data_IF_119170221704
#
_entry.id   IF_119170221704
#
_cell.length_a   1.000
_cell.length_b   1.000
_cell.length_c   1.000
_cell.angle_alpha   90.00
_cell.angle_beta   90.00
_cell.angle_gamma   90.00
#
_symmetry.space_group_name_H-M   'P 1'
#
loop_
_entity.id
_entity.type
_entity.pdbx_description
1 polymer ?
#
# COMPACT_ATOMS: atom_id res chain seq x y z
N UNK A 1 21.07 38.27 -16.78
CA UNK A 1 20.40 37.81 -15.61
C UNK A 1 19.00 36.90 -15.86
N UNK A 2 19.65 35.56 -14.98
CA UNK A 2 18.71 34.43 -15.24
C UNK A 2 17.46 34.66 -15.02
N UNK A 3 16.57 33.89 -15.99
CA UNK A 3 14.86 33.99 -15.24
C UNK A 3 14.58 32.56 -14.26
N UNK A 4 13.73 32.80 -13.11
CA UNK A 4 13.81 32.01 -12.37
C UNK A 4 12.11 31.39 -12.27
N UNK A 5 11.78 30.32 -12.32
CA UNK A 5 10.43 29.72 -12.76
C UNK A 5 10.69 29.10 -11.53
N UNK A 6 9.91 29.23 -10.22
CA UNK A 6 9.98 28.27 -8.26
C UNK A 6 8.55 27.63 -8.51
N UNK A 7 8.61 26.50 -8.69
CA UNK A 7 7.26 25.51 -8.20
C UNK A 7 7.54 25.06 -6.73
N UNK A 8 6.08 25.09 -6.01
CA UNK A 8 6.06 25.01 -4.79
C UNK A 8 4.57 23.79 -5.03
N UNK A 9 4.99 22.76 -4.34
CA UNK A 9 3.65 21.56 -4.03
C UNK A 9 3.56 20.90 -3.01
N UNK A 10 2.06 20.92 -2.56
CA UNK A 10 2.21 19.93 -0.97
C UNK A 10 1.26 18.86 -1.64
N UNK A 11 1.53 17.79 -1.03
CA UNK A 11 0.55 16.37 -0.90
C UNK A 11 0.79 15.55 0.23
N UNK A 12 -1.11 15.19 0.59
CA UNK A 12 -1.28 14.88 1.95
C UNK A 12 -2.37 14.01 1.69
N UNK A 13 -1.95 12.47 2.38
CA UNK A 13 -2.96 11.68 2.32
C UNK A 13 -3.02 10.66 3.20
N UNK A 14 -3.91 9.79 3.19
CA UNK A 14 -4.08 8.68 4.59
C UNK A 14 -4.68 7.29 3.35
N UNK A 15 -3.61 5.80 4.05
CA UNK A 15 -4.28 5.04 3.95
C UNK A 15 -4.83 4.08 4.56
N UNK A 16 -5.72 3.59 4.65
CA UNK A 16 -6.61 2.87 5.79
C UNK A 16 -6.75 1.22 5.01
N UNK A 17 -5.92 0.29 5.16
CA UNK A 17 -6.00 -0.85 5.01
C UNK A 17 -6.65 -1.76 6.03
N UNK A 18 -7.42 -3.04 5.68
CA UNK A 18 -7.96 -4.02 6.50
C UNK A 18 -8.08 -5.20 5.84
N UNK A 19 -7.28 -5.89 6.44
CA UNK A 19 -7.42 -7.89 5.72
C UNK A 19 -7.67 -8.65 6.38
N UNK A 20 -8.69 -8.75 6.09
CA UNK A 20 -9.45 -10.13 6.93
C UNK A 20 -9.85 -11.83 6.25
N UNK A 21 -9.13 -12.31 6.16
CA UNK A 21 -8.98 -13.97 5.78
C UNK A 21 -9.24 -14.49 7.08
N UNK A 22 -10.56 -15.75 6.82
CA UNK A 22 -10.72 -16.60 7.26
C UNK A 22 -10.08 -17.74 7.00
N UNK A 23 -9.74 -18.82 7.30
CA UNK A 23 -8.92 -19.96 6.26
C UNK A 23 -8.63 -20.81 7.44
N UNK A 24 -8.80 -22.32 7.06
CA UNK A 24 -7.80 -23.07 7.91
C UNK A 24 -6.95 -23.68 7.22
N UNK A 25 -5.54 -23.90 7.74
CA UNK A 25 -4.42 -24.85 6.90
C UNK A 25 -4.81 -26.03 7.17
N UNK A 26 -4.56 -27.14 5.92
CA UNK A 26 -4.74 -28.27 6.02
C UNK A 26 -3.82 -28.83 6.96
N UNK A 27 -3.73 -30.06 7.86
CA UNK A 27 -3.05 -30.64 8.16
C UNK A 27 -3.09 -32.06 8.16
N UNK A 28 -2.70 -32.45 8.73
CA UNK A 28 -2.61 -34.50 9.04
C UNK A 28 -3.63 -34.28 10.20
N UNK A 29 -4.00 -33.63 11.47
CA UNK A 29 -5.25 -33.84 11.93
C UNK A 29 -6.16 -33.00 11.48
N UNK A 30 -6.33 -32.04 10.82
CA UNK A 30 -7.40 -31.69 10.14
C UNK A 30 -7.44 -32.05 8.37
N UNK A 31 -7.62 -33.17 7.68
CA UNK A 31 -7.83 -33.51 6.41
C UNK A 31 -9.15 -32.67 5.80
N UNK A 32 -8.46 -31.29 5.38
CA UNK A 32 -9.99 -31.10 4.15
C UNK A 32 -10.53 -31.88 2.88
N UNK A 33 -10.64 -32.63 3.06
CA UNK A 33 -10.10 -34.19 1.93
C UNK A 33 -12.00 -34.29 1.18
N UNK A 34 -12.44 -34.90 0.38
CA UNK A 34 -13.68 -35.39 0.16
C UNK A 34 -12.93 -36.41 -0.69
N UNK A 35 -13.56 -37.68 -0.71
CA UNK A 35 -13.72 -38.68 -1.92
C UNK A 35 -14.08 -38.77 -3.00
N UNK A 36 -13.66 -38.77 -4.06
CA UNK A 36 -14.08 -38.27 -5.32
C UNK A 36 -14.94 -39.21 -5.75
N UNK A 37 -14.61 -41.05 -5.31
CA UNK A 37 -15.32 -41.85 -6.21
C UNK A 37 -17.14 -42.03 -5.16
N UNK A 38 -16.77 -41.93 -4.02
CA UNK A 38 -18.09 -41.62 -2.86
C UNK A 38 -17.98 -40.35 -1.69
N UNK A 39 -18.76 -39.17 -2.90
CA UNK A 39 -18.45 -37.59 -2.35
C UNK A 39 -19.95 -37.76 -1.37
N UNK A 40 -19.72 -37.66 -0.11
CA UNK A 40 -20.41 -37.36 0.60
C UNK A 40 -20.70 -35.43 0.89
N UNK A 41 -21.62 -35.13 0.25
CA UNK A 41 -21.82 -33.63 0.42
C UNK A 41 -22.68 -33.07 2.00
N UNK A 42 -22.63 -31.51 1.92
CA UNK A 42 -23.40 -31.32 3.35
C UNK A 42 -22.89 -31.74 4.56
N UNK A 43 -21.63 -32.03 4.34
CA UNK A 43 -20.68 -32.19 5.83
C UNK A 43 -20.16 -31.10 5.92
N UNK A 44 -21.12 -30.27 7.23
CA UNK A 44 -20.16 -28.67 7.40
C UNK A 44 -18.87 -29.12 7.97
N UNK A 45 -18.18 -28.55 7.29
CA UNK A 45 -16.88 -28.45 7.98
C UNK A 45 -16.84 -27.14 8.82
N UNK A 46 -15.69 -27.21 9.90
CA UNK A 46 -15.91 -26.39 11.05
C UNK A 46 -15.62 -25.77 11.26
N UNK A 47 -16.03 -24.23 11.89
CA UNK A 47 -15.87 -23.07 11.91
C UNK A 47 -14.17 -22.79 11.54
N UNK A 48 -14.15 -21.24 10.27
CA UNK A 48 -13.05 -21.24 9.66
C UNK A 48 -12.00 -20.26 10.80
N UNK A 49 -11.25 -20.56 11.24
CA UNK A 49 -10.08 -19.91 12.01
C UNK A 49 -9.84 -18.58 11.55
N UNK A 50 -9.23 -17.19 12.15
CA UNK A 50 -8.76 -16.47 11.20
C UNK A 50 -7.90 -16.58 11.07
N UNK A 51 -6.94 -16.15 10.08
CA UNK A 51 -5.51 -16.18 8.84
C UNK A 51 -4.93 -15.10 8.13
N UNK A 52 -5.65 -14.41 8.20
CA UNK A 52 -5.08 -12.82 8.31
C UNK A 52 -5.89 -12.16 9.12
N UNK A 53 -5.64 -11.50 9.82
CA UNK A 53 -5.83 -9.87 10.20
C UNK A 53 -5.25 -9.38 10.64
N UNK A 54 -5.14 -8.47 9.41
CA UNK A 54 -3.91 -7.37 9.55
C UNK A 54 -5.05 -6.11 9.91
N UNK A 55 -4.68 -5.13 10.50
CA UNK A 55 -5.30 -3.54 10.05
C UNK A 55 -4.00 -2.49 10.06
N UNK A 56 -4.00 -2.09 9.39
CA UNK A 56 -3.08 -0.54 8.92
C UNK A 56 -3.19 0.63 8.17
N UNK A 57 -3.04 1.30 9.37
CA UNK A 57 -3.24 2.99 9.04
C UNK A 57 -1.99 3.52 8.61
N UNK A 58 -1.57 4.66 7.69
CA UNK A 58 -0.41 5.29 7.38
C UNK A 58 -0.95 6.69 6.98
N UNK A 59 -0.25 7.70 7.43
CA UNK A 59 -0.54 9.32 7.02
C UNK A 59 0.69 9.63 6.43
N UNK A 60 0.67 10.04 5.55
CA UNK A 60 1.69 10.78 4.84
C UNK A 60 1.61 12.40 4.57
N UNK A 61 2.89 12.63 4.58
CA UNK A 61 2.93 14.52 3.99
C UNK A 61 4.04 14.90 2.95
N UNK A 62 4.03 15.24 1.85
CA UNK A 62 5.17 15.97 1.16
C UNK A 62 4.70 17.27 1.39
N UNK A 63 6.45 17.64 0.59
CA UNK A 63 6.75 19.02 0.55
C UNK A 63 7.89 19.06 -0.97
N UNK A 64 7.60 19.35 -2.13
CA UNK A 64 8.05 19.27 -3.31
C UNK A 64 8.28 20.67 -3.70
N UNK A 65 9.78 21.24 -3.52
CA UNK A 65 10.42 22.73 -4.46
C UNK A 65 10.93 22.39 -5.38
N UNK A 66 10.81 23.15 -6.27
CA UNK A 66 11.32 23.48 -7.38
C UNK A 66 11.78 24.73 -8.00
N UNK A 67 12.83 24.61 -8.56
CA UNK A 67 13.15 25.79 -9.23
C UNK A 67 13.80 25.69 -10.66
N UNK A 68 13.32 26.65 -11.95
CA UNK A 68 13.73 26.67 -13.13
C UNK A 68 14.52 27.57 -13.34
N UNK A 69 15.88 27.50 -13.74
CA UNK A 69 17.01 28.66 -13.89
C UNK A 69 17.01 28.38 -15.91
N UNK A 70 16.59 29.79 -16.27
CA UNK A 70 16.78 30.26 -18.04
C UNK A 70 18.12 31.16 -17.53
N UNK A 71 19.03 30.59 -18.44
CA UNK A 71 19.86 31.35 -18.74
C UNK A 71 19.72 32.44 -20.09
N UNK A 72 19.54 31.55 -21.18
CA UNK A 72 19.33 31.99 -22.32
C UNK A 72 17.88 31.22 -23.04
N UNK A 73 18.19 31.17 -24.20
CA UNK A 73 16.53 30.49 -25.40
C UNK A 73 17.46 29.43 -25.61
N UNK A 74 18.63 28.78 -24.93
CA UNK A 74 19.35 27.19 -25.15
C UNK A 74 19.88 26.93 -24.07
N UNK A 75 19.84 27.39 -22.95
CA UNK A 75 20.39 26.66 -21.95
C UNK A 75 19.16 26.98 -20.59
N UNK A 76 18.84 25.89 -19.69
CA UNK A 76 17.95 25.81 -18.83
C UNK A 76 18.36 24.65 -17.79
N UNK A 77 18.46 24.85 -16.25
CA UNK A 77 18.78 24.06 -15.47
C UNK A 77 17.70 23.82 -14.65
N UNK A 78 17.60 22.56 -14.59
CA UNK A 78 16.24 22.60 -13.46
C UNK A 78 17.14 22.11 -11.98
N UNK A 79 16.51 21.94 -10.89
CA UNK A 79 16.61 21.81 -9.63
C UNK A 79 15.49 21.56 -9.01
N UNK A 80 15.53 20.27 -8.52
CA UNK A 80 14.28 20.00 -7.23
C UNK A 80 14.59 19.16 -6.20
N UNK A 81 13.80 19.22 -4.58
CA UNK A 81 14.22 18.22 -3.56
C UNK A 81 12.65 18.25 -3.07
N UNK A 82 12.52 17.09 -2.37
CA UNK A 82 11.24 16.63 -2.40
C UNK A 82 11.56 16.33 -0.48
N UNK A 83 10.30 16.62 0.53
CA UNK A 83 10.63 15.86 1.94
C UNK A 83 9.36 15.22 1.98
N UNK A 84 9.12 14.01 2.51
CA UNK A 84 8.40 13.33 2.71
C UNK A 84 8.46 12.77 4.40
N UNK A 85 6.99 13.17 4.79
CA UNK A 85 7.07 12.27 6.57
C UNK A 85 5.78 11.20 6.16
N UNK A 86 6.15 10.04 6.36
CA UNK A 86 4.94 8.79 6.51
C UNK A 86 4.88 7.85 8.61
N UNK A 87 3.45 8.48 8.59
CA UNK A 87 3.17 7.68 9.45
C UNK A 87 2.51 6.14 9.27
N UNK A 88 3.05 5.72 10.28
CA UNK A 88 2.17 4.17 9.97
C UNK A 88 2.16 3.70 11.34
N UNK A 89 0.94 2.82 11.62
CA UNK A 89 0.36 2.29 12.70
C UNK A 89 -0.01 0.97 12.17
N UNK A 90 0.29 -0.39 12.99
CA UNK A 90 0.07 -1.86 12.30
C UNK A 90 -0.97 -2.11 13.86
#
# INVERSE_FOLDING_TARGET
WARHEILLSTELGQLDYKQNQLRRNHSTGMPNTIDIYQPEYGKYLPNLAPFTDTKEQQRYFALNIQDQIFFNDQWSVLFGNRFDQVEQDF
#
